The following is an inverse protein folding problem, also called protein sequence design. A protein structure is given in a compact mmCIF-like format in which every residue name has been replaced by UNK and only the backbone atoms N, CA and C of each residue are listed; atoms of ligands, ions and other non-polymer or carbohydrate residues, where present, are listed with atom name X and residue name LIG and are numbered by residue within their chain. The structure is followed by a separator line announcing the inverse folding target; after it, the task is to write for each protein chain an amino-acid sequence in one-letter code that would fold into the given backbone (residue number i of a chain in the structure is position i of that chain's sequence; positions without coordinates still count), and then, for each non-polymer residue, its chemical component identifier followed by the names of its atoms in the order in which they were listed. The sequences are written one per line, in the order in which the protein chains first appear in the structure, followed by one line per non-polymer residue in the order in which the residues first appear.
data_IF_713267880796
#
_entry.id   IF_713267880796
#
_cell.length_a   1.000
_cell.length_b   1.000
_cell.length_c   1.000
_cell.angle_alpha   90.00
_cell.angle_beta   90.00
_cell.angle_gamma   90.00
#
_symmetry.space_group_name_H-M   'P 1'
#
loop_
_entity.id
_entity.type
_entity.pdbx_description
1 polymer ?
#
# COMPACT_ATOMS: atom_id res chain seq x y z
N UNK A 1 -14.35 -0.47 5.37
CA UNK A 1 -14.98 0.48 4.22
C UNK A 1 -13.89 1.86 4.33
N UNK A 2 -13.52 1.96 5.42
CA UNK A 2 -12.81 3.42 5.64
C UNK A 2 -11.56 3.74 4.64
N UNK A 3 -11.23 2.88 4.06
CA UNK A 3 -10.18 3.29 2.82
C UNK A 3 -10.67 3.45 1.54
N UNK A 4 -12.07 2.70 1.31
CA UNK A 4 -12.64 2.93 0.18
C UNK A 4 -13.61 4.41 0.43
N UNK A 5 -14.54 4.55 1.20
CA UNK A 5 -15.49 5.28 1.27
C UNK A 5 -16.03 5.57 2.72
N UNK A 6 -16.57 7.02 3.02
CA UNK A 6 -16.64 7.32 4.11
C UNK A 6 -18.19 6.42 4.76
N UNK A 7 -18.24 5.93 6.38
CA UNK A 7 -18.19 4.75 7.40
C UNK A 7 -20.52 5.05 7.14
N UNK A 8 -20.88 4.19 6.12
CA UNK A 8 -22.58 3.98 6.86
C UNK A 8 -22.75 3.54 8.05
N UNK A 9 -24.29 3.75 8.32
CA UNK A 9 -24.76 3.53 9.62
C UNK A 9 -24.40 1.98 9.76
N UNK A 10 -24.33 1.11 8.84
CA UNK A 10 -23.74 -0.59 9.44
C UNK A 10 -22.13 -0.93 9.95
N UNK A 11 -21.64 -0.14 9.20
CA UNK A 11 -19.76 -0.09 9.31
C UNK A 11 -19.83 0.66 10.53
N UNK A 12 -20.50 1.85 10.83
CA UNK A 12 -19.88 2.44 12.31
C UNK A 12 -20.92 1.50 13.47
N UNK A 13 -22.18 1.13 12.73
CA UNK A 13 -22.75 0.17 14.49
C UNK A 13 -21.65 -0.63 14.73
N UNK A 14 -20.92 -1.46 13.77
CA UNK A 14 -19.80 -2.50 13.78
C UNK A 14 -18.83 -2.03 14.48
N UNK A 15 -18.30 -0.65 13.97
CA UNK A 15 -16.87 0.05 14.98
C UNK A 15 -17.19 0.46 16.20
N UNK A 16 -18.44 0.93 16.66
CA UNK A 16 -19.25 1.41 17.85
C UNK A 16 -19.04 0.07 19.30
N UNK A 17 -19.60 -1.03 18.34
CA UNK A 17 -20.29 -2.60 18.83
C UNK A 17 -19.40 -3.38 19.27
N UNK A 18 -17.69 -2.96 18.84
CA UNK A 18 -16.58 -3.53 19.12
C UNK A 18 -16.17 -2.82 20.44
N UNK A 19 -16.41 -1.75 20.79
CA UNK A 19 -16.21 -1.41 22.39
C UNK A 19 -17.29 -1.60 22.79
N UNK A 20 -18.42 -1.83 22.71
CA UNK A 20 -19.46 -2.46 23.22
C UNK A 20 -19.18 -3.81 23.92
N UNK A 21 -18.73 -4.21 23.17
CA UNK A 21 -18.44 -5.68 23.63
C UNK A 21 -17.21 -5.99 24.29
N UNK A 22 -16.34 -5.24 24.09
CA UNK A 22 -14.97 -4.76 25.21
C UNK A 22 -15.50 -4.48 26.68
N UNK A 23 -16.45 -3.24 26.35
CA UNK A 23 -16.68 -3.00 27.90
C UNK A 23 -17.75 -4.04 28.74
N UNK A 24 -18.66 -4.50 28.24
CA UNK A 24 -19.85 -5.61 28.73
C UNK A 24 -19.55 -6.83 28.73
N UNK A 25 -18.91 -7.50 27.50
CA UNK A 25 -18.88 -8.93 27.23
C UNK A 25 -17.53 -9.63 27.82
N UNK A 26 -15.79 -8.98 27.64
CA UNK A 26 -14.71 -9.47 27.64
C UNK A 26 -14.54 -9.21 29.24
N UNK A 27 -14.82 -8.49 29.65
CA UNK A 27 -14.19 -8.25 31.28
C UNK A 27 -13.17 -7.62 31.41
N UNK A 28 -12.89 -6.70 29.76
CA UNK A 28 -11.31 -5.94 29.96
C UNK A 28 -11.50 -5.03 31.06
N UNK A 29 -12.44 -4.29 31.48
CA UNK A 29 -12.80 -3.63 32.96
C UNK A 29 -12.14 -3.88 34.45
N UNK A 30 -11.70 -4.52 34.16
CA UNK A 30 -11.18 -4.59 35.66
C UNK A 30 -10.40 -6.34 35.23
N UNK A 31 -9.10 -6.57 36.17
CA UNK A 31 -8.28 -5.85 37.09
C UNK A 31 -8.05 -4.37 36.73
N UNK A 32 -7.58 -3.41 37.22
CA UNK A 32 -6.81 -2.08 36.33
C UNK A 32 -5.25 -2.55 36.04
N UNK A 33 -5.02 -2.27 34.85
CA UNK A 33 -3.74 -2.52 34.37
C UNK A 33 -3.51 -4.00 34.18
N UNK A 34 -4.36 -5.04 34.15
CA UNK A 34 -4.23 -6.74 33.92
C UNK A 34 -2.51 -7.20 33.42
N UNK A 35 -2.00 -6.37 32.52
CA UNK A 35 -0.74 -6.29 32.23
C UNK A 35 0.51 -6.39 32.99
N UNK A 36 0.48 -5.24 34.21
CA UNK A 36 1.06 -4.89 35.73
C UNK A 36 1.78 -6.18 36.13
N UNK A 37 3.09 -5.76 36.03
CA UNK A 37 3.80 -6.93 36.57
C UNK A 37 4.21 -8.32 35.73
N UNK A 38 3.64 -8.53 34.19
CA UNK A 38 3.96 -9.12 33.18
C UNK A 38 5.56 -9.24 32.82
N UNK A 39 5.99 -9.83 33.57
CA UNK A 39 7.84 -9.59 33.11
C UNK A 39 8.14 -9.27 31.54
N UNK A 40 7.10 -9.54 30.27
CA UNK A 40 7.62 -8.97 29.13
C UNK A 40 7.00 -7.87 29.20
N UNK A 41 6.27 -7.39 29.36
CA UNK A 41 5.14 -5.90 29.20
C UNK A 41 5.53 -4.67 30.11
N UNK A 42 6.69 -5.48 31.04
CA UNK A 42 7.21 -4.47 31.79
C UNK A 42 8.57 -4.34 31.24
N UNK A 43 8.95 -5.13 30.70
CA UNK A 43 10.65 -5.34 30.10
C UNK A 43 10.35 -4.36 28.69
N UNK A 44 9.58 -4.66 27.91
CA UNK A 44 9.31 -3.61 26.74
C UNK A 44 8.48 -2.19 26.73
N UNK A 45 8.15 -1.69 28.08
CA UNK A 45 7.94 -0.83 28.55
C UNK A 45 8.88 0.10 29.24
N UNK A 46 9.65 -0.44 29.38
CA UNK A 46 10.85 0.52 30.04
C UNK A 46 11.75 0.68 29.32
N UNK A 47 12.02 -0.39 28.07
CA UNK A 47 12.83 -0.03 26.87
C UNK A 47 12.46 1.02 26.31
N UNK A 48 10.98 0.93 25.63
CA UNK A 48 10.38 1.69 24.71
C UNK A 48 10.71 3.11 25.76
N UNK A 49 10.38 3.63 26.67
CA UNK A 49 10.69 4.65 27.77
C UNK A 49 11.86 5.37 27.71
N UNK A 50 12.97 4.53 27.46
CA UNK A 50 14.53 4.89 27.46
C UNK A 50 14.47 5.48 26.54
N UNK A 51 14.37 4.99 25.25
CA UNK A 51 14.18 5.48 23.68
C UNK A 51 13.28 6.39 23.74
N UNK A 52 12.16 6.69 24.12
CA UNK A 52 11.25 8.05 23.87
C UNK A 52 12.39 9.49 24.75
N UNK A 53 13.05 8.94 26.08
CA UNK A 53 13.74 9.92 26.65
C UNK A 53 14.91 10.07 26.08
N UNK A 54 15.62 9.08 25.58
CA UNK A 54 16.46 9.68 24.88
C UNK A 54 16.50 10.72 23.35
N UNK A 55 15.03 9.98 22.47
CA UNK A 55 14.79 11.54 21.84
C UNK A 55 14.61 12.86 21.72
N UNK A 56 13.87 12.74 23.16
CA UNK A 56 13.70 13.76 24.02
C UNK A 56 14.83 14.50 24.37
N UNK A 57 15.92 14.08 24.75
CA UNK A 57 16.81 14.55 25.20
C UNK A 57 17.80 15.15 23.72
N UNK A 58 17.42 14.28 22.76
CA UNK A 58 18.14 14.78 21.23
C UNK A 58 17.81 15.65 20.68
N UNK A 59 16.25 15.39 21.11
CA UNK A 59 15.31 17.29 20.71
C UNK A 59 15.92 18.21 21.50
N UNK A 60 16.20 18.45 22.52
CA UNK A 60 16.49 19.48 23.66
C UNK A 60 17.79 19.64 23.18
N UNK A 61 18.78 18.90 23.13
CA UNK A 61 20.07 18.98 22.43
C UNK A 61 20.20 19.91 21.50
N UNK A 62 19.06 20.34 20.26
CA UNK A 62 19.48 20.34 19.28
C UNK A 62 18.98 22.11 19.07
N UNK A 63 18.42 22.54 20.48
CA UNK A 63 17.45 23.70 21.01
C UNK A 63 16.01 23.88 20.97
N UNK A 64 15.60 22.81 21.23
CA UNK A 64 14.18 22.21 20.71
C UNK A 64 13.73 21.92 19.86
N UNK A 65 12.20 21.75 19.99
CA UNK A 65 10.87 21.32 19.21
C UNK A 65 11.24 21.92 17.93
N UNK A 66 11.10 23.26 18.07
CA UNK A 66 11.09 24.18 16.99
C UNK A 66 12.21 24.53 15.86
N UNK A 67 13.71 24.71 16.56
CA UNK A 67 14.55 24.20 15.77
C UNK A 67 14.97 23.08 15.18
N UNK A 68 14.78 21.84 15.99
CA UNK A 68 14.61 20.55 15.40
C UNK A 68 13.81 20.31 13.94
N UNK A 69 12.35 20.88 14.06
CA UNK A 69 11.36 21.37 12.77
C UNK A 69 12.15 21.92 11.74
N UNK A 70 12.72 22.90 12.33
CA UNK A 70 13.09 23.56 11.16
C UNK A 70 14.54 23.21 10.49
N UNK A 71 14.97 22.43 11.19
CA UNK A 71 16.24 21.52 10.86
C UNK A 71 15.97 19.97 9.79
N UNK A 72 13.92 19.71 9.81
CA UNK A 72 13.64 18.63 9.58
C UNK A 72 13.95 17.41 10.28
N UNK A 73 14.84 17.28 11.52
CA UNK A 73 14.98 16.47 12.16
C UNK A 73 14.23 15.05 12.12
N UNK A 74 12.76 15.36 12.57
CA UNK A 74 11.76 14.23 12.64
C UNK A 74 10.90 13.86 11.87
N UNK A 75 11.02 14.64 10.46
CA UNK A 75 10.11 14.90 9.15
C UNK A 75 11.70 13.91 8.82
N UNK A 76 12.71 13.19 8.69
CA UNK A 76 14.24 12.77 8.11
C UNK A 76 13.96 11.36 8.29
N UNK A 77 13.44 11.16 9.99
CA UNK A 77 13.51 10.12 10.33
C UNK A 77 12.17 9.21 9.95
N UNK A 78 10.97 9.58 10.41
CA UNK A 78 9.39 9.20 9.81
C UNK A 78 9.43 9.00 8.39
N UNK A 79 10.75 9.59 7.94
CA UNK A 79 10.70 9.39 6.15
C UNK A 79 11.28 7.85 6.05
N UNK A 80 12.25 7.80 6.90
CA UNK A 80 13.03 6.47 6.37
C UNK A 80 12.50 5.69 7.01
N UNK A 81 12.04 5.35 8.01
CA UNK A 81 10.87 4.44 8.92
C UNK A 81 9.99 4.28 7.80
N UNK A 82 8.82 4.72 6.50
CA UNK A 82 8.35 4.87 5.39
C UNK A 82 8.79 3.96 4.43
N UNK A 83 10.19 4.28 4.27
CA UNK A 83 11.06 3.73 3.41
C UNK A 83 11.70 1.96 3.30
N UNK A 84 11.69 2.35 5.20
CA UNK A 84 12.19 0.58 5.57
C UNK A 84 10.85 -0.36 5.67
N UNK A 85 9.46 0.45 5.67
CA UNK A 85 8.29 -0.18 5.70
C UNK A 85 7.77 -0.76 4.45
N UNK A 86 8.18 0.22 3.65
CA UNK A 86 7.81 0.07 2.09
C UNK A 86 8.67 -1.25 1.42
N UNK A 87 9.79 -1.03 1.88
CA UNK A 87 10.83 -2.05 1.44
C UNK A 87 10.83 -3.42 2.13
N UNK A 88 9.93 -3.71 3.09
CA UNK A 88 9.45 -4.42 4.22
C UNK A 88 8.60 -4.99 3.29
N UNK A 89 7.47 -4.40 3.33
CA UNK A 89 5.82 -4.78 2.72
C UNK A 89 6.15 -5.16 1.23
N UNK A 90 7.29 -4.86 -0.11
CA UNK A 90 7.93 -5.19 -1.42
C UNK A 90 8.46 -6.01 -0.85
N UNK A 91 9.64 -6.81 -0.35
CA UNK A 91 9.83 -8.33 0.16
C UNK A 91 9.30 -9.00 0.84
N UNK A 92 7.85 -8.89 0.85
CA UNK A 92 6.99 -9.29 1.88
C UNK A 92 7.50 -9.93 3.33
N UNK A 93 8.53 -9.74 3.71
CA UNK A 93 8.67 -9.37 5.34
C UNK A 93 7.82 -9.06 6.33
N UNK A 94 6.62 -8.00 5.34
CA UNK A 94 5.86 -7.48 6.25
C UNK A 94 4.88 -8.03 5.03
N UNK A 95 3.57 -8.97 5.75
CA UNK A 95 2.08 -9.48 5.32
C UNK A 95 0.93 -8.23 5.37
N UNK A 96 0.70 -7.56 4.50
CA UNK A 96 -0.24 -7.30 4.50
C UNK A 96 -1.30 -8.40 3.42
N UNK A 97 -2.14 -9.05 3.99
CA UNK A 97 -3.60 -9.93 3.77
C UNK A 97 -3.94 -9.10 2.75
N UNK A 98 -4.53 -9.89 1.67
CA UNK A 98 -5.15 -9.60 0.19
C UNK A 98 -4.70 -8.15 -0.45
N UNK A 99 -3.19 -7.89 0.29
CA UNK A 99 -2.50 -7.12 -0.76
C UNK A 99 -1.74 -7.75 -1.65
N UNK A 100 -0.73 -7.79 -0.56
CA UNK A 100 0.62 -8.39 -1.18
C UNK A 100 0.89 -9.38 -1.04
N UNK A 101 0.14 -10.59 0.11
CA UNK A 101 -0.03 -11.88 0.25
C UNK A 101 -1.56 -12.08 0.30
N UNK A 102 -1.39 -13.42 -0.33
CA UNK A 102 -3.35 -14.06 -0.67
C UNK A 102 -4.30 -12.83 -1.24
N UNK A 103 -3.87 -12.32 -2.34
CA UNK A 103 -4.86 -11.24 -3.10
C UNK A 103 -5.66 -12.19 -3.64
N UNK A 104 -6.93 -11.81 -3.36
CA UNK A 104 -8.35 -12.24 -3.85
C UNK A 104 -8.95 -11.62 -5.30
N UNK A 105 -8.55 -12.35 -6.84
CA UNK A 105 -8.70 -11.55 -7.94
C UNK A 105 -10.46 -12.14 -7.72
N UNK A 106 -11.18 -12.76 -7.35
CA UNK A 106 -12.81 -12.24 -7.40
C UNK A 106 -13.24 -11.14 -6.43
N UNK A 107 -12.35 -10.14 -5.95
CA UNK A 107 -13.28 -9.60 -5.09
C UNK A 107 -13.71 -8.33 -5.61
N UNK A 108 -14.64 -8.42 -5.15
CA UNK A 108 -15.87 -7.18 -5.11
C UNK A 108 -15.68 -5.69 -4.63
N UNK A 109 -15.60 -5.09 -5.61
CA UNK A 109 -15.03 -3.91 -4.84
C UNK A 109 -16.33 -2.97 -4.31
N UNK A 110 -15.92 -1.92 -3.37
CA UNK A 110 -17.52 -1.35 -3.09
C UNK A 110 -17.16 0.02 -3.23
N UNK A 111 -18.60 -0.04 -3.59
CA UNK A 111 -18.75 1.53 -3.99
C UNK A 111 -18.53 2.47 -3.67
N UNK A 112 -17.49 3.37 -3.78
CA UNK A 112 -16.88 4.57 -3.28
C UNK A 112 -17.60 5.64 -2.61
N UNK A 113 -18.90 5.82 -3.20
CA UNK A 113 -19.54 6.95 -2.59
C UNK A 113 -18.86 8.08 -2.24
N UNK A 114 -18.40 8.88 -3.17
CA UNK A 114 -18.32 10.39 -3.33
C UNK A 114 -19.17 10.92 -2.65
N UNK A 115 -18.35 12.40 -2.03
CA UNK A 115 -19.13 13.36 -1.82
C UNK A 115 -19.30 14.25 -3.00
N UNK A 116 -20.64 15.07 -3.25
CA UNK A 116 -20.72 15.85 -4.24
C UNK A 116 -20.39 17.12 -3.53
N UNK A 117 -18.75 17.35 -3.93
CA UNK A 117 -18.39 18.51 -3.44
C UNK A 117 -18.56 19.95 -3.95
N UNK A 118 -18.88 19.67 -5.41
CA UNK A 118 -19.28 20.91 -5.62
C UNK A 118 -21.03 21.29 -5.40
N UNK A 119 -22.00 20.15 -5.32
CA UNK A 119 -23.05 20.85 -4.31
C UNK A 119 -23.10 21.31 -3.12
N UNK A 120 -21.79 20.43 -2.26
CA UNK A 120 -21.85 21.30 -0.65
C UNK A 120 -21.38 22.49 -1.03
N UNK A 121 -20.19 22.88 -1.71
CA UNK A 121 -19.85 24.32 -2.13
C UNK A 121 -20.96 25.33 -2.01
N UNK A 122 -21.74 24.94 -3.31
CA UNK A 122 -22.62 25.90 -3.49
C UNK A 122 -23.52 25.73 -2.38
N UNK A 123 -24.20 24.81 -1.60
CA UNK A 123 -24.68 25.17 -0.77
C UNK A 123 -24.26 25.91 0.56
N UNK A 124 -22.84 25.59 1.17
CA UNK A 124 -22.19 26.16 2.02
C UNK A 124 -22.37 27.41 1.83
N UNK A 125 -21.82 28.22 0.55
CA UNK A 125 -21.73 29.29 -0.26
C UNK A 125 -22.75 30.42 0.38
N UNK A 126 -24.05 29.61 0.22
CA UNK A 126 -25.42 30.38 -0.09
C UNK A 126 -25.63 30.14 1.24
N UNK A 127 -25.47 29.31 2.05
CA UNK A 127 -25.31 29.50 3.81
C UNK A 127 -24.91 30.99 4.17
N UNK A 128 -23.61 31.05 3.63
CA UNK A 128 -22.62 31.96 4.29
C UNK A 128 -23.24 33.34 4.06
N UNK A 129 -23.86 33.81 2.34
CA UNK A 129 -24.17 34.43 1.53
C UNK A 129 -25.73 34.89 3.04
N UNK A 130 -26.33 33.97 2.88
CA UNK A 130 -27.65 34.35 3.53
C UNK A 130 -27.62 34.83 5.55
N UNK A 131 -26.19 34.23 6.08
CA UNK A 131 -26.02 34.66 7.09
C UNK A 131 -25.47 35.96 6.76
N UNK A 132 -24.66 36.57 6.09
CA UNK A 132 -24.31 38.02 5.99
C UNK A 132 -25.27 38.80 5.71
N UNK A 133 -26.36 38.37 5.16
CA UNK A 133 -27.31 39.71 4.58
C UNK A 133 -27.69 40.71 5.35
N UNK A 134 -28.15 40.45 6.67
CA UNK A 134 -28.12 41.40 8.00
C UNK A 134 -27.60 41.72 8.74
N UNK A 135 -26.29 40.98 8.15
CA UNK A 135 -24.97 41.39 9.08
C UNK A 135 -24.92 42.88 9.24
N UNK A 136 -24.47 43.28 10.63
CA UNK A 136 -23.74 45.01 10.54
C UNK A 136 -22.58 44.99 10.35
N UNK A 137 -21.78 45.27 9.02
CA UNK A 137 -20.86 45.53 8.24
C UNK A 137 -19.90 46.04 8.98
N UNK A 138 -20.56 47.12 9.65
CA UNK A 138 -19.54 48.33 10.40
C UNK A 138 -18.79 47.78 12.07
N UNK A 139 -19.92 47.34 12.55
CA UNK A 139 -19.70 46.36 13.96
C UNK A 139 -18.67 45.26 13.87
N UNK A 140 -18.61 44.34 12.13
CA UNK A 140 -17.99 43.13 11.91
C UNK A 140 -16.47 44.04 11.67
N UNK A 141 -16.21 45.24 11.00
CA UNK A 141 -15.16 45.16 10.82
C UNK A 141 -14.43 46.00 12.42
N UNK A 142 -14.99 46.49 13.06
CA UNK A 142 -14.35 46.82 14.36
C UNK A 142 -13.84 46.00 14.84
N UNK A 143 -14.87 44.56 15.15
CA UNK A 143 -13.94 43.62 15.89
C UNK A 143 -13.16 43.12 14.98
N UNK A 144 -12.98 42.71 13.52
CA UNK A 144 -11.79 42.51 13.14
C UNK A 144 -10.87 43.89 12.94
N UNK A 145 -10.39 44.51 13.37
CA UNK A 145 -9.58 46.09 13.57
C UNK A 145 -9.10 45.56 14.99
N UNK A 146 -10.01 45.33 16.11
CA UNK A 146 -10.07 45.00 17.16
C UNK A 146 -9.09 43.89 17.23
N UNK A 147 -9.25 42.92 16.82
CA UNK A 147 -8.47 41.47 16.67
C UNK A 147 -7.46 41.84 16.15
N UNK A 148 -7.12 42.50 15.24
CA UNK A 148 -5.90 43.09 14.43
C UNK A 148 -5.02 43.70 15.15
N UNK A 149 -5.43 44.57 16.08
CA UNK A 149 -4.93 45.17 16.89
C UNK A 149 -4.08 44.80 18.47
N UNK A 150 -4.77 43.57 18.59
CA UNK A 150 -4.74 42.70 20.18
C UNK A 150 -3.26 42.07 20.35
N UNK A 151 -2.69 42.16 21.24
CA UNK A 151 -1.35 41.56 21.39
C UNK A 151 -2.01 40.70 23.26
N UNK A 152 -3.02 41.15 23.94
CA UNK A 152 -3.76 40.28 24.58
C UNK A 152 -5.33 39.58 24.09
N UNK A 153 -5.94 38.97 25.20
CA UNK A 153 -7.25 38.39 25.13
C UNK A 153 -7.81 38.19 23.61
N UNK A 154 -6.75 37.29 22.88
CA UNK A 154 -6.85 36.93 21.61
C UNK A 154 -8.09 36.23 21.00
N UNK A 155 -8.41 35.54 22.51
CA UNK A 155 -9.42 34.41 21.86
C UNK A 155 -10.94 35.32 22.47
N UNK A 156 -10.89 35.89 23.19
CA UNK A 156 -12.35 36.68 23.46
C UNK A 156 -11.98 37.38 22.06
N UNK A 157 -11.49 38.31 21.69
CA UNK A 157 -11.31 39.16 20.86
C UNK A 157 -12.02 38.27 19.13
N UNK A 158 -11.07 36.88 19.38
CA UNK A 158 -11.60 36.37 18.14
C UNK A 158 -13.47 35.69 18.01
N UNK A 159 -13.56 35.52 19.52
CA UNK A 159 -15.12 35.51 19.43
C UNK A 159 -15.74 36.44 19.40
N UNK A 160 -15.79 37.98 19.61
CA UNK A 160 -16.37 38.65 18.94
C UNK A 160 -16.55 38.93 18.32
N UNK A 161 -15.24 38.93 17.33
CA UNK A 161 -15.38 39.23 15.53
C UNK A 161 -16.54 37.71 15.02
N UNK A 162 -16.38 36.49 15.75
CA UNK A 162 -17.24 35.41 15.02
C UNK A 162 -18.61 35.62 15.59
N UNK A 163 -18.63 36.02 16.53
CA UNK A 163 -20.10 36.91 16.90
C UNK A 163 -20.65 37.79 16.43
N UNK A 164 -19.81 38.56 16.07
CA UNK A 164 -19.72 39.83 14.85
C UNK A 164 -20.16 39.40 13.42
N UNK A 165 -20.11 38.03 13.17
CA UNK A 165 -20.18 37.52 12.18
C UNK A 165 -18.86 36.93 11.10
N UNK A 166 -18.19 37.12 11.48
CA UNK A 166 -16.69 36.91 10.98
C UNK A 166 -16.57 35.87 10.37
N UNK A 167 -15.93 35.23 9.12
CA UNK A 167 -15.58 34.07 8.34
C UNK A 167 -14.77 33.70 9.22
N UNK A 168 -13.67 32.65 9.25
CA UNK A 168 -13.05 31.78 9.32
C UNK A 168 -11.72 32.29 8.89
N UNK A 169 -11.65 33.00 7.59
CA UNK A 169 -10.55 33.38 6.66
C UNK A 169 -10.69 34.99 6.82
N UNK A 170 -11.08 35.90 7.59
CA UNK A 170 -11.64 37.18 8.08
C UNK A 170 -10.12 37.18 9.52
N UNK A 171 -10.95 36.43 10.26
CA UNK A 171 -10.13 36.39 11.36
C UNK A 171 -8.85 35.19 11.47
N UNK A 172 -8.73 34.45 10.34
CA UNK A 172 -6.90 34.00 9.82
C UNK A 172 -6.31 35.58 9.59
N UNK A 173 -7.03 35.97 8.14
CA UNK A 173 -6.54 37.03 7.49
C UNK A 173 -6.07 38.40 8.71
N UNK A 174 -7.06 38.83 9.78
CA UNK A 174 -6.96 39.87 11.12
C UNK A 174 -5.29 39.23 12.26
N UNK A 175 -5.34 38.18 11.80
CA UNK A 175 -4.14 37.63 12.63
C UNK A 175 -2.75 36.97 12.22
N UNK A 176 -3.19 37.02 10.33
CA UNK A 176 -1.87 36.53 10.01
C UNK A 176 -0.89 37.69 9.73
N UNK A 177 -1.40 38.92 9.58
CA UNK A 177 -0.34 40.05 9.63
C UNK A 177 0.50 40.69 10.10
N UNK A 178 1.10 39.81 11.90
CA UNK A 178 1.48 40.15 13.11
C UNK A 178 2.50 39.06 13.35
N UNK A 179 2.39 37.49 12.44
CA UNK A 179 3.51 36.57 13.29
C UNK A 179 4.14 36.50 12.01
N UNK A 180 5.43 36.11 12.24
CA UNK A 180 6.72 35.79 11.29
C UNK A 180 6.24 33.74 11.33
N UNK A 181 5.77 33.47 10.32
CA UNK A 181 5.36 32.40 9.93
C UNK A 181 6.54 31.75 9.97
N UNK A 182 6.24 30.25 10.82
CA UNK A 182 8.01 29.32 10.95
C UNK A 182 7.36 28.04 9.83
N UNK A 183 8.00 28.46 8.51
CA UNK A 183 8.05 27.27 7.80
C UNK A 183 8.41 25.93 8.30
N UNK A 184 7.76 24.81 7.95
CA UNK A 184 8.27 23.62 8.19
C UNK A 184 7.81 22.15 7.05
N UNK A 185 8.48 21.81 6.88
CA UNK A 185 8.36 20.48 5.78
C UNK A 185 6.90 19.80 6.23
N UNK A 186 6.09 19.51 5.64
CA UNK A 186 4.94 18.74 6.06
C UNK A 186 5.21 17.51 5.61
N UNK A 187 4.66 16.68 6.94
CA UNK A 187 5.00 15.18 6.51
C UNK A 187 3.31 14.59 5.97
N UNK A 188 3.55 13.85 4.90
CA UNK A 188 2.60 13.49 4.45
C UNK A 188 1.90 12.15 5.41
N UNK A 189 0.54 11.85 4.98
CA UNK A 189 -0.32 10.38 5.64
C UNK A 189 0.37 9.45 4.06
N UNK A 190 0.88 8.60 4.86
CA UNK A 190 1.04 7.58 3.84
C UNK A 190 0.00 6.06 4.36
N UNK A 191 -0.70 5.40 3.23
CA UNK A 191 -1.42 4.10 3.32
C UNK A 191 -0.27 2.93 3.58
N UNK A 192 -0.03 2.19 4.54
CA UNK A 192 1.17 1.50 4.28
C UNK A 192 0.71 0.34 3.07
N UNK A 193 -0.01 0.39 2.34
CA UNK A 193 0.12 -0.43 0.98
C UNK A 193 -0.18 0.16 -0.02
N UNK A 194 -0.05 1.77 0.15
CA UNK A 194 -0.68 2.40 -1.33
C UNK A 194 -0.15 2.43 -2.62
N UNK A 195 1.59 1.56 -2.38
CA UNK A 195 1.74 1.18 -3.56
C UNK A 195 1.45 0.01 -4.61
N UNK A 196 1.12 -1.59 -3.34
CA UNK A 196 0.41 -2.11 -4.40
C UNK A 196 -0.77 -1.96 -4.84
N UNK A 197 -1.72 -1.03 -3.94
CA UNK A 197 -2.82 -0.53 -4.19
C UNK A 197 -2.72 0.32 -6.28
N UNK A 198 -2.22 0.92 -5.91
CA UNK A 198 -1.37 1.74 -7.33
C UNK A 198 -1.26 0.87 -8.14
N UNK A 199 -0.50 -0.25 -7.91
CA UNK A 199 -0.07 -1.05 -9.16
C UNK A 199 -1.52 -2.14 -9.64
N UNK A 200 -2.60 -1.99 -8.65
CA UNK A 200 -3.62 -2.55 -9.20
C UNK A 200 -5.03 -1.74 -9.69
N UNK A 201 -4.19 -0.69 -9.70
CA UNK A 201 -5.02 0.59 -10.03
C UNK A 201 -4.87 0.58 -11.43
N UNK A 202 -3.18 0.85 -12.00
CA UNK A 202 -2.80 0.90 -13.31
C UNK A 202 -3.21 -0.20 -14.24
N UNK A 203 -3.17 -1.82 -13.43
CA UNK A 203 -3.32 -2.61 -14.27
C UNK A 203 -4.81 -2.80 -14.63
N UNK A 204 -5.63 -2.31 -13.65
CA UNK A 204 -7.44 -2.16 -13.91
C UNK A 204 -7.24 -1.29 -15.34
N UNK A 205 -6.92 0.21 -14.92
CA UNK A 205 -6.80 1.02 -15.94
C UNK A 205 -6.16 0.58 -17.06
N UNK A 206 -5.33 0.03 -17.51
CA UNK A 206 -4.96 -0.89 -18.76
C UNK A 206 -5.56 -1.64 -19.24
N UNK A 207 -6.35 -2.80 -18.28
CA UNK A 207 -7.50 -3.50 -18.57
C UNK A 207 -8.44 -3.01 -19.50
N UNK A 208 -8.83 -1.69 -18.86
CA UNK A 208 -10.30 -0.77 -19.61
C UNK A 208 -9.79 -0.19 -20.73
N UNK A 209 -8.52 0.36 -20.66
CA UNK A 209 -7.95 1.17 -22.07
C UNK A 209 -8.40 0.05 -23.44
N UNK A 210 -7.37 -0.92 -22.86
CA UNK A 210 -6.82 -1.98 -24.35
C UNK A 210 -7.43 -3.24 -24.30
N UNK A 211 -8.79 -3.55 -23.32
CA UNK A 211 -9.41 -4.76 -22.87
C UNK A 211 -8.48 -6.20 -22.73
N UNK A 212 -7.28 -6.18 -22.78
CA UNK A 212 -6.37 -6.98 -22.39
C UNK A 212 -5.68 -6.87 -20.99
N UNK A 213 -5.48 -7.82 -20.59
CA UNK A 213 -4.71 -7.61 -19.38
C UNK A 213 -3.25 -8.53 -19.26
N UNK A 214 -2.49 -8.46 -18.28
CA UNK A 214 -1.26 -9.21 -18.26
C UNK A 214 -0.86 -10.34 -18.03
N UNK A 215 -0.60 -11.55 -18.69
CA UNK A 215 -1.56 -12.51 -19.34
C UNK A 215 0.56 -13.40 -19.28
N UNK A 216 -0.05 -14.30 -18.24
CA UNK A 216 1.42 -15.23 -17.49
C UNK A 216 0.99 -16.38 -17.53
N UNK A 217 2.04 -17.27 -18.32
CA UNK A 217 1.71 -18.54 -18.76
C UNK A 217 3.04 -19.37 -17.28
N UNK A 218 3.15 -20.26 -16.46
CA UNK A 218 3.18 -21.20 -15.98
C UNK A 218 3.77 -22.66 -16.44
N UNK A 219 5.03 -22.57 -16.70
CA UNK A 219 5.67 -24.06 -17.52
C UNK A 219 6.27 -25.02 -16.22
N UNK A 220 5.04 -25.66 -15.84
CA UNK A 220 4.90 -26.37 -14.97
C UNK A 220 6.03 -27.77 -15.28
N UNK A 221 6.67 -28.36 -14.64
CA UNK A 221 7.29 -28.90 -15.44
C UNK A 221 7.25 -30.43 -14.31
N UNK A 222 7.13 -31.69 -14.99
CA UNK A 222 6.70 -33.31 -14.29
C UNK A 222 5.33 -33.00 -13.61
N UNK A 223 5.55 -33.97 -12.64
CA UNK A 223 3.97 -34.34 -12.01
C UNK A 223 3.57 -33.30 -11.09
N UNK A 224 1.70 -32.94 -10.59
CA UNK A 224 1.79 -31.87 -9.86
C UNK A 224 2.67 -31.66 -8.69
N UNK A 225 2.60 -32.85 -7.70
CA UNK A 225 3.45 -32.75 -6.61
C UNK A 225 5.28 -32.19 -6.94
N UNK A 226 5.36 -32.43 -7.78
CA UNK A 226 7.06 -32.02 -7.98
C UNK A 226 6.84 -29.77 -8.24
N UNK A 227 5.81 -29.68 -9.06
CA UNK A 227 5.80 -28.27 -9.89
C UNK A 227 4.56 -27.53 -8.71
N UNK A 228 3.74 -27.75 -7.89
CA UNK A 228 2.65 -27.15 -7.11
C UNK A 228 3.30 -26.23 -6.00
N UNK A 229 4.14 -26.45 -5.61
CA UNK A 229 4.29 -25.37 -4.78
C UNK A 229 5.24 -24.01 -4.75
N UNK A 230 5.61 -24.25 -6.00
CA UNK A 230 6.21 -23.28 -6.68
C UNK A 230 5.43 -22.36 -7.66
N UNK A 231 4.38 -23.48 -8.50
CA UNK A 231 3.37 -22.72 -9.35
C UNK A 231 2.45 -21.91 -8.53
N UNK A 232 2.00 -22.25 -7.24
CA UNK A 232 1.43 -21.27 -6.06
C UNK A 232 1.59 -20.34 -5.89
N UNK A 233 3.48 -20.46 -5.31
CA UNK A 233 3.89 -19.18 -4.82
C UNK A 233 3.43 -18.42 -5.93
N UNK A 234 4.19 -18.59 -7.27
CA UNK A 234 4.56 -17.48 -8.10
C UNK A 234 2.86 -16.94 -8.54
N UNK A 235 1.97 -18.14 -8.77
CA UNK A 235 0.68 -17.51 -8.69
C UNK A 235 0.68 -16.29 -7.67
N UNK A 236 0.77 -16.48 -6.58
CA UNK A 236 0.23 -15.30 -5.41
C UNK A 236 1.31 -14.55 -5.22
N UNK A 237 2.65 -14.43 -6.33
CA UNK A 237 3.52 -13.30 -6.32
C UNK A 237 3.07 -12.85 -7.28
N UNK A 238 2.65 -12.68 -8.62
CA UNK A 238 2.06 -12.15 -9.59
C UNK A 238 0.45 -11.55 -9.37
N UNK A 239 -0.63 -12.37 -8.94
CA UNK A 239 -1.65 -11.82 -9.33
C UNK A 239 -1.64 -10.51 -8.14
N UNK A 240 -0.72 -10.22 -7.08
CA UNK A 240 -0.88 -9.03 -6.31
C UNK A 240 -0.75 -7.87 -7.29
N UNK A 241 -0.07 -8.16 -8.63
CA UNK A 241 -0.17 -6.67 -9.79
C UNK A 241 -1.53 -7.01 -10.13
N UNK A 242 -2.99 -7.78 -10.02
CA UNK A 242 -3.91 -8.46 -10.67
C UNK A 242 -3.55 -8.82 -12.16
N UNK A 243 -2.27 -9.58 -12.58
CA UNK A 243 -2.07 -9.95 -13.64
C UNK A 243 -3.01 -11.33 -13.78
N UNK A 244 -3.45 -11.88 -14.60
CA UNK A 244 -3.68 -13.49 -15.54
C UNK A 244 -2.82 -14.51 -15.32
N UNK A 245 -3.06 -14.88 -14.22
CA UNK A 245 -1.60 -16.19 -14.28
C UNK A 245 -2.66 -17.61 -14.43
N UNK A 246 -1.99 -18.62 -15.30
CA UNK A 246 -2.71 -19.51 -16.02
C UNK A 246 -2.16 -20.67 -15.87
N UNK A 247 -2.88 -21.28 -15.12
CA UNK A 247 -2.54 -22.95 -14.43
C UNK A 247 -2.68 -23.80 -14.97
N UNK A 248 -1.73 -24.79 -15.58
CA UNK A 248 -2.18 -26.18 -16.07
C UNK A 248 -1.30 -27.35 -14.95
N UNK A 249 -1.61 -28.58 -15.25
CA UNK A 249 -1.69 -29.93 -14.52
C UNK A 249 -0.11 -29.80 -14.79
N UNK A 250 0.89 -29.79 -15.04
CA UNK A 250 2.50 -29.56 -15.69
C UNK A 250 2.53 -30.39 -16.83
N UNK A 251 3.94 -30.62 -17.48
CA UNK A 251 4.31 -31.23 -18.64
C UNK A 251 4.96 -32.10 -18.31
N UNK A 252 4.92 -33.17 -18.55
CA UNK A 252 5.23 -34.77 -18.52
C UNK A 252 5.94 -35.52 -19.58
N UNK A 253 6.72 -36.25 -19.17
CA UNK A 253 7.49 -37.35 -20.62
C UNK A 253 6.88 -38.08 -20.94
N UNK A 254 6.75 -38.22 -22.76
CA UNK A 254 5.84 -39.21 -23.12
C UNK A 254 7.01 -40.61 -22.73
N UNK A 255 6.59 -42.35 -22.16
CA UNK A 255 7.13 -43.23 -21.93
C UNK A 255 8.30 -43.56 -22.54
N UNK A 256 7.91 -43.19 -23.81
CA UNK A 256 9.36 -43.58 -24.69
C UNK A 256 10.11 -42.13 -25.36
N UNK A 257 9.89 -40.97 -24.42
CA UNK A 257 10.46 -40.08 -25.60
C UNK A 257 10.79 -39.20 -24.39
N UNK A 258 12.48 -39.11 -23.58
CA UNK A 258 12.78 -38.53 -22.87
C UNK A 258 12.83 -37.21 -23.17
N UNK A 259 12.55 -35.89 -22.74
CA UNK A 259 12.37 -34.93 -22.93
C UNK A 259 11.32 -33.98 -23.73
N UNK A 260 10.31 -34.95 -24.42
CA UNK A 260 8.99 -34.58 -24.75
C UNK A 260 8.13 -33.56 -23.93
N UNK A 261 8.83 -33.80 -22.39
CA UNK A 261 7.59 -32.46 -21.58
C UNK A 261 8.19 -31.05 -22.41
N UNK A 262 9.20 -31.00 -22.76
CA UNK A 262 9.62 -29.49 -23.24
C UNK A 262 9.24 -29.24 -24.54
N UNK A 263 9.40 -30.25 -25.55
CA UNK A 263 8.15 -29.74 -26.68
C UNK A 263 6.54 -29.41 -26.53
N UNK A 264 5.87 -30.41 -25.64
CA UNK A 264 4.48 -30.16 -25.00
C UNK A 264 4.40 -28.42 -24.25
N UNK A 265 5.29 -28.37 -23.65
CA UNK A 265 5.17 -26.96 -22.62
C UNK A 265 5.32 -25.63 -24.14
N UNK A 266 6.15 -26.08 -25.08
CA UNK A 266 6.59 -25.28 -26.12
C UNK A 266 5.57 -24.81 -26.58
N UNK A 267 4.51 -26.06 -27.03
CA UNK A 267 3.00 -25.92 -28.11
C UNK A 267 2.45 -25.03 -27.16
N UNK A 268 1.98 -25.38 -25.74
CA UNK A 268 1.57 -24.82 -25.32
C UNK A 268 1.37 -23.12 -24.75
N UNK A 269 2.35 -22.99 -24.71
CA UNK A 269 2.66 -21.75 -24.96
C UNK A 269 2.49 -21.04 -25.82
N UNK A 270 2.76 -21.42 -27.66
CA UNK A 270 2.54 -20.93 -28.64
C UNK A 270 0.90 -20.88 -28.96
N UNK A 271 0.00 -22.01 -28.11
CA UNK A 271 -1.30 -21.97 -28.55
C UNK A 271 -2.17 -20.75 -27.71
N UNK A 272 -1.25 -19.95 -27.15
CA UNK A 272 -1.89 -18.63 -26.31
C UNK A 272 -2.50 -18.81 -25.51
N UNK A 273 -3.28 -18.06 -24.37
CA UNK A 273 -3.91 -18.02 -23.40
C UNK A 273 -5.51 -18.16 -23.94
N UNK A 274 -5.74 -18.20 -24.73
CA UNK A 274 -7.50 -18.18 -25.00
C UNK A 274 -7.38 -18.80 -26.66
N UNK A 275 -9.10 -19.35 -26.88
CA UNK A 275 -8.88 -19.52 -28.33
C UNK A 275 -8.81 -19.10 -29.48
N UNK A 276 -8.50 -17.82 -29.81
CA UNK A 276 -8.04 -17.11 -30.35
C UNK A 276 -6.45 -16.79 -30.61
N UNK A 277 -5.92 -17.73 -29.68
CA UNK A 277 -4.09 -17.65 -29.77
C UNK A 277 -3.47 -16.04 -29.14
N UNK A 278 -4.58 -15.66 -28.55
CA UNK A 278 -3.85 -14.49 -27.64
C UNK A 278 -2.45 -14.74 -26.97
N UNK A 279 -1.19 -14.13 -27.22
CA UNK A 279 -0.07 -14.42 -26.82
C UNK A 279 0.19 -14.44 -25.25
N UNK A 280 0.49 -14.96 -24.61
CA UNK A 280 1.41 -14.51 -23.53
C UNK A 280 2.32 -13.55 -23.52
N UNK A 281 2.55 -12.65 -22.26
CA UNK A 281 3.86 -12.14 -21.96
C UNK A 281 4.65 -11.98 -20.96
N UNK A 282 4.33 -12.68 -20.16
CA UNK A 282 5.44 -13.85 -19.58
C UNK A 282 5.62 -14.97 -18.58
N UNK A 283 6.33 -15.28 -19.23
CA UNK A 283 6.61 -17.39 -18.38
C UNK A 283 6.90 -17.55 -17.48
N UNK A 284 6.79 -18.34 -16.75
CA UNK A 284 7.00 -18.54 -14.89
C UNK A 284 7.49 -20.32 -15.23
N UNK A 285 8.80 -20.37 -15.37
CA UNK A 285 9.26 -22.06 -14.77
C UNK A 285 9.23 -22.25 -13.69
N UNK A 286 8.21 -23.31 -13.41
CA UNK A 286 7.83 -24.06 -12.23
C UNK A 286 8.68 -25.66 -11.96
N UNK A 287 9.68 -26.09 -11.32
CA UNK A 287 9.75 -27.51 -11.07
C UNK A 287 10.68 -27.50 -9.61
N UNK A 288 11.49 -28.67 -9.31
CA UNK A 288 12.46 -28.45 -8.26
C UNK A 288 13.67 -28.17 -8.21
N UNK A 289 14.04 -27.47 -7.51
CA UNK A 289 15.92 -27.08 -7.39
C UNK A 289 16.63 -28.58 -7.76
N UNK A 290 16.18 -29.91 -7.94
CA UNK A 290 16.76 -30.61 -8.40
C UNK A 290 17.08 -31.12 -9.73
N UNK A 291 15.67 -30.85 -10.48
CA UNK A 291 15.82 -30.90 -11.94
C UNK A 291 15.94 -29.17 -13.06
N UNK A 292 15.79 -28.53 -12.24
CA UNK A 292 16.63 -27.34 -12.93
C UNK A 292 17.75 -26.98 -13.61
N UNK A 293 18.97 -27.62 -13.20
CA UNK A 293 20.28 -28.06 -13.99
C UNK A 293 19.79 -28.93 -15.63
N UNK A 294 18.99 -29.59 -15.64
CA UNK A 294 18.08 -30.26 -16.84
C UNK A 294 17.28 -29.50 -17.57
N UNK A 295 15.94 -28.82 -16.52
CA UNK A 295 14.99 -28.55 -17.35
C UNK A 295 15.44 -26.63 -18.12
N UNK A 296 16.06 -26.09 -17.38
CA UNK A 296 15.88 -24.48 -17.67
C UNK A 296 17.18 -24.62 -18.59
N UNK A 297 18.22 -25.12 -19.11
CA UNK A 297 19.00 -25.31 -20.36
C UNK A 297 17.80 -25.49 -21.46
N UNK A 298 17.57 -26.57 -21.50
CA UNK A 298 16.51 -27.09 -22.57
C UNK A 298 15.60 -26.35 -23.12
N UNK A 299 14.74 -25.46 -21.78
CA UNK A 299 13.81 -25.26 -22.35
C UNK A 299 14.01 -23.41 -22.53
N UNK A 300 14.38 -23.13 -21.70
CA UNK A 300 14.53 -21.74 -21.27
C UNK A 300 14.71 -20.55 -22.40
N UNK A 301 15.58 -21.26 -23.39
CA UNK A 301 15.91 -20.49 -24.87
C UNK A 301 15.05 -20.98 -26.00
N UNK A 302 13.85 -21.55 -25.46
CA UNK A 302 12.75 -21.79 -26.41
C UNK A 302 11.79 -21.37 -26.46
N UNK A 303 11.53 -21.07 -24.79
CA UNK A 303 10.18 -20.39 -24.58
C UNK A 303 10.49 -18.81 -24.61
N UNK A 304 11.91 -18.48 -24.28
CA UNK A 304 12.11 -17.14 -24.73
C UNK A 304 12.02 -16.86 -26.48
N UNK A 305 12.46 -17.52 -27.68
CA UNK A 305 11.74 -17.83 -28.91
C UNK A 305 10.25 -17.24 -28.45
N UNK A 306 9.88 -17.46 -28.06
CA UNK A 306 7.92 -18.13 -27.99
C UNK A 306 7.70 -16.57 -27.40
N UNK A 307 8.08 -16.33 -26.54
CA UNK A 307 7.93 -14.79 -25.86
C UNK A 307 8.63 -13.59 -26.26
N UNK A 308 9.95 -13.61 -27.33
CA UNK A 308 10.06 -12.29 -27.80
C UNK A 308 10.86 -11.62 -26.64
N UNK A 309 9.70 -10.44 -26.71
CA UNK A 309 10.30 -9.58 -25.82
C UNK A 309 9.48 -9.83 -24.65
N UNK A 310 8.94 -10.73 -24.30
CA UNK A 310 8.08 -11.29 -22.82
C UNK A 310 9.39 -11.52 -22.33
N UNK A 311 9.17 -11.45 -20.67
CA UNK A 311 9.83 -11.77 -19.33
C UNK A 311 9.28 -13.04 -18.93
N UNK A 312 10.87 -14.08 -19.02
CA UNK A 312 11.04 -15.32 -18.36
C UNK A 312 11.40 -15.68 -17.29
N UNK A 313 10.86 -15.90 -16.01
CA UNK A 313 11.34 -15.98 -14.40
C UNK A 313 10.94 -17.50 -14.40
N UNK A 314 12.04 -17.36 -13.50
CA UNK A 314 12.68 -19.08 -12.43
C UNK A 314 11.95 -19.22 -11.54
N UNK A 315 10.80 -19.69 -10.89
CA UNK A 315 10.42 -19.67 -9.85
C UNK A 315 11.61 -20.41 -8.78
N UNK A 316 12.25 -19.79 -7.77
CA UNK A 316 13.12 -20.05 -6.61
C UNK A 316 14.07 -19.70 -6.90
N UNK A 317 15.26 -19.11 -6.40
CA UNK A 317 16.64 -18.89 -6.59
C UNK A 317 17.39 -19.81 -7.39
N UNK A 318 18.00 -19.34 -8.12
CA UNK A 318 19.02 -19.87 -8.41
C UNK A 318 20.39 -20.06 -7.29
N UNK A 319 20.99 -21.70 -7.62
CA UNK A 319 22.24 -21.61 -7.00
C UNK A 319 23.65 -20.70 -7.40
N UNK A 320 24.61 -20.17 -6.43
CA UNK A 320 25.16 -19.29 -7.06
C UNK A 320 26.06 -19.52 -8.32
N UNK A 321 26.25 -20.66 -8.36
CA UNK A 321 27.04 -21.57 -9.50
C UNK A 321 26.35 -21.87 -10.76
N UNK A 322 25.02 -21.88 -10.50
CA UNK A 322 23.88 -22.00 -12.18
C UNK A 322 23.59 -20.96 -12.32
N UNK A 323 23.36 -19.82 -11.36
CA UNK A 323 22.92 -18.29 -12.17
C UNK A 323 23.28 -17.83 -13.09
N UNK A 324 24.56 -17.74 -13.47
CA UNK A 324 24.91 -17.24 -14.90
C UNK A 324 24.65 -18.30 -15.42
N UNK A 325 24.69 -19.31 -15.67
CA UNK A 325 23.82 -20.66 -17.00
C UNK A 325 22.65 -20.61 -17.13
N UNK A 326 22.19 -20.09 -15.92
CA UNK A 326 20.54 -19.47 -15.86
C UNK A 326 19.98 -18.59 -16.76
N UNK A 327 20.95 -17.62 -16.83
CA UNK A 327 20.74 -16.17 -16.97
C UNK A 327 21.11 -15.83 -18.98
N UNK A 328 22.31 -16.74 -19.07
CA UNK A 328 22.57 -17.57 -20.69
C UNK A 328 21.70 -18.04 -21.03
N UNK A 329 21.00 -18.82 -20.98
CA UNK A 329 19.60 -20.13 -21.02
C UNK A 329 18.83 -18.80 -21.09
N UNK A 330 18.53 -17.98 -20.73
CA UNK A 330 17.12 -16.69 -21.23
C UNK A 330 16.73 -16.31 -20.09
N UNK A 331 16.92 -16.65 -18.71
CA UNK A 331 16.13 -16.37 -17.80
C UNK A 331 16.30 -14.93 -17.50
N UNK A 332 15.43 -13.87 -17.22
CA UNK A 332 15.30 -12.82 -16.90
C UNK A 332 15.52 -12.41 -15.22
N UNK A 333 14.56 -13.21 -14.75
CA UNK A 333 14.03 -12.71 -13.40
C UNK A 333 14.04 -13.91 -12.40
N UNK A 334 13.88 -13.99 -11.31
CA UNK A 334 13.96 -15.13 -10.01
C UNK A 334 12.75 -14.99 -9.13
N UNK A 335 12.02 -15.83 -9.26
CA UNK A 335 10.93 -15.28 -8.52
C UNK A 335 10.88 -16.23 -6.66
N UNK A 336 11.43 -15.67 -6.13
CA UNK A 336 11.90 -16.26 -4.21
C UNK A 336 11.21 -15.79 -3.32
N UNK A 337 11.49 -16.38 -2.44
CA UNK A 337 11.11 -15.54 -0.85
C UNK A 337 11.95 -14.33 -0.42
N UNK A 338 12.96 -13.93 -1.01
CA UNK A 338 13.84 -12.72 -0.95
C UNK A 338 13.15 -11.95 -2.60
N UNK A 339 12.32 -12.32 -3.15
CA UNK A 339 12.48 -11.25 -4.30
C UNK A 339 11.57 -10.14 -3.89
N UNK A 340 12.06 -8.98 -4.50
CA UNK A 340 10.70 -7.79 -4.34
C UNK A 340 9.68 -8.04 -5.37
N UNK A 341 8.64 -7.96 -4.59
CA UNK A 341 7.56 -8.48 -5.35
C UNK A 341 6.62 -7.36 -6.11
N UNK A 342 7.00 -6.41 -6.05
CA UNK A 342 6.48 -4.55 -6.21
C UNK A 342 7.26 -4.51 -7.55
N UNK A 343 8.49 -4.76 -7.84
CA UNK A 343 9.15 -4.12 -8.99
C UNK A 343 8.98 -5.23 -9.86
#
# INVERSE_FOLDING_TARGET
DATVRKGDEFSRRIARNVHIMLQEEFGMLRPIDPAGGSWGIEALTKEMAEKIWGEFQKIESLGGILKALKEEYPQQQILEILKQRFKALDLRKDSAVGTNMYPNMTEELLDPRPEDVPALKKELSEGVEKYRADMDKDFLKEKLEELKAADTDIVEKAIAAFSAGATISEVRTARAAKADSIEVRKIYAHRWTERFEKLRFDTQAFKKETGKNVEIFLANMGPIPQHKARADFSTSFLQVGEFSVHLNNGFQDDEDKPGSRWDKCVEALKAGCDDKGTPYDCAVICSTDATYPEDVPALAPRLKEVLGKGTLFLAGAAPKDMEAVYREAGIDEFISVKANCYD
#
